data_IF_712905953748
#
_entry.id   IF_712905953748
#
_cell.length_a   1.000
_cell.length_b   1.000
_cell.length_c   1.000
_cell.angle_alpha   90.00
_cell.angle_beta   90.00
_cell.angle_gamma   90.00
#
_symmetry.space_group_name_H-M   'P 1'
#
loop_
_entity.id
_entity.type
_entity.pdbx_description
1 polymer ?
#
# COMPACT_ATOMS: atom_id res chain seq x y z
N UNK A 1 -4.47 -2.68 -25.96
CA UNK A 1 -5.55 -3.87 -25.64
C UNK A 1 -5.36 -4.80 -26.99
N UNK A 2 -4.65 -5.98 -26.41
CA UNK A 2 -3.88 -6.99 -27.36
C UNK A 2 -5.44 -7.77 -27.36
N UNK A 3 -5.69 -8.22 -28.89
CA UNK A 3 -6.78 -8.92 -29.13
C UNK A 3 -6.53 -10.32 -28.39
N UNK A 4 -7.64 -11.11 -28.68
CA UNK A 4 -7.95 -12.56 -28.05
C UNK A 4 -7.29 -13.71 -29.44
N UNK A 5 -6.79 -14.73 -29.27
CA UNK A 5 -6.29 -15.69 -29.93
C UNK A 5 -8.03 -16.19 -31.53
N UNK A 6 -9.02 -15.87 -31.16
CA UNK A 6 -9.92 -16.46 -31.56
C UNK A 6 -10.68 -15.13 -32.46
N UNK A 7 -9.76 -13.51 -31.43
CA UNK A 7 -10.30 -12.33 -32.87
C UNK A 7 -9.60 -12.47 -33.63
N UNK A 8 -8.01 -12.79 -33.37
CA UNK A 8 -6.89 -12.42 -34.39
C UNK A 8 -7.27 -13.62 -35.14
N UNK A 9 -7.81 -14.91 -35.07
CA UNK A 9 -7.93 -15.83 -36.48
C UNK A 9 -9.28 -15.35 -37.23
N UNK A 10 -10.08 -14.62 -36.17
CA UNK A 10 -11.58 -14.41 -37.24
C UNK A 10 -10.90 -12.75 -38.16
N UNK A 11 -10.16 -12.13 -37.51
CA UNK A 11 -9.48 -10.94 -38.41
C UNK A 11 -8.42 -11.22 -39.59
N UNK A 12 -7.83 -12.67 -39.79
CA UNK A 12 -6.67 -13.17 -40.01
C UNK A 12 -7.37 -13.34 -41.68
N UNK A 13 -8.44 -14.60 -41.38
CA UNK A 13 -9.24 -14.62 -42.32
C UNK A 13 -9.94 -13.89 -43.02
N UNK A 14 -10.79 -12.49 -42.63
CA UNK A 14 -11.62 -11.35 -42.98
C UNK A 14 -10.81 -10.88 -44.07
N UNK A 15 -8.75 -10.53 -43.80
CA UNK A 15 -8.06 -10.05 -44.23
C UNK A 15 -7.43 -10.61 -45.19
N UNK A 16 -7.71 -11.99 -45.45
CA UNK A 16 -7.59 -13.18 -46.53
C UNK A 16 -6.33 -13.19 -46.85
N UNK A 17 -5.33 -13.39 -45.60
CA UNK A 17 -4.02 -13.24 -45.27
C UNK A 17 -3.67 -14.32 -45.68
N UNK A 18 -2.45 -14.71 -45.95
CA UNK A 18 -1.65 -15.90 -46.77
C UNK A 18 -1.35 -16.59 -45.16
N UNK A 19 -0.69 -18.19 -45.44
CA UNK A 19 -0.99 -19.28 -44.32
C UNK A 19 0.36 -18.72 -43.97
N UNK A 20 1.89 -17.79 -44.45
CA UNK A 20 2.81 -17.51 -43.92
C UNK A 20 2.94 -16.44 -42.82
N UNK A 21 1.90 -15.28 -43.36
CA UNK A 21 2.00 -14.08 -43.08
C UNK A 21 0.75 -14.13 -41.59
N UNK A 22 -0.20 -14.92 -41.83
CA UNK A 22 -0.92 -15.40 -41.05
C UNK A 22 -0.52 -16.37 -39.52
N UNK A 23 0.38 -17.04 -39.81
CA UNK A 23 1.55 -17.35 -39.00
C UNK A 23 2.63 -16.53 -38.17
N UNK A 24 3.48 -15.37 -39.32
CA UNK A 24 4.00 -14.68 -38.41
C UNK A 24 3.47 -13.40 -37.62
N UNK A 25 2.25 -13.11 -37.94
CA UNK A 25 1.15 -12.19 -36.95
C UNK A 25 0.91 -13.29 -35.74
N UNK A 26 0.62 -14.50 -35.57
CA UNK A 26 0.08 -15.38 -34.52
C UNK A 26 1.76 -15.40 -33.52
N UNK A 27 2.70 -15.79 -34.46
CA UNK A 27 3.94 -15.62 -33.40
C UNK A 27 4.38 -14.44 -33.05
N UNK A 28 4.22 -12.65 -33.80
CA UNK A 28 4.01 -11.88 -33.00
C UNK A 28 3.30 -11.66 -31.92
N UNK A 29 2.02 -11.78 -31.63
CA UNK A 29 0.88 -12.17 -30.51
C UNK A 29 1.37 -13.01 -29.59
N UNK A 30 1.73 -13.89 -29.57
CA UNK A 30 2.55 -15.07 -28.85
C UNK A 30 4.01 -14.59 -28.27
N UNK A 31 4.71 -13.40 -29.13
CA UNK A 31 5.65 -13.40 -28.31
C UNK A 31 5.46 -11.71 -27.59
N UNK A 32 4.49 -10.78 -28.07
CA UNK A 32 4.23 -9.92 -26.79
C UNK A 32 3.08 -10.17 -25.71
N UNK A 33 2.22 -11.37 -25.89
CA UNK A 33 1.54 -11.88 -24.97
C UNK A 33 3.05 -12.46 -23.74
N UNK A 34 3.87 -13.32 -24.36
CA UNK A 34 5.09 -13.74 -23.77
C UNK A 34 5.92 -12.79 -23.19
N UNK A 35 6.34 -12.02 -23.65
CA UNK A 35 6.90 -10.65 -23.33
C UNK A 35 6.05 -10.10 -21.89
N UNK A 36 4.61 -9.94 -21.96
CA UNK A 36 3.86 -9.39 -20.87
C UNK A 36 4.21 -10.68 -19.76
N UNK A 37 3.91 -12.22 -19.92
CA UNK A 37 4.14 -12.88 -19.07
C UNK A 37 5.17 -13.14 -18.74
N UNK A 38 6.70 -12.33 -19.49
CA UNK A 38 8.13 -12.39 -18.75
C UNK A 38 8.54 -11.69 -18.00
N UNK A 39 7.37 -10.27 -17.88
CA UNK A 39 7.50 -9.92 -16.90
C UNK A 39 6.70 -9.94 -15.42
N UNK A 40 5.84 -11.53 -15.51
CA UNK A 40 5.81 -12.18 -14.42
C UNK A 40 6.21 -13.48 -14.23
N UNK A 41 7.44 -13.17 -14.56
CA UNK A 41 8.59 -13.96 -13.77
C UNK A 41 8.19 -13.91 -12.60
N UNK A 42 7.86 -14.44 -11.23
CA UNK A 42 7.30 -14.33 -9.91
C UNK A 42 8.69 -15.26 -9.60
N UNK A 43 9.46 -14.35 -9.35
CA UNK A 43 10.57 -14.03 -8.12
C UNK A 43 9.50 -13.62 -7.16
N UNK A 44 9.30 -13.94 -6.51
CA UNK A 44 7.77 -13.52 -5.10
C UNK A 44 9.43 -12.95 -4.50
N UNK A 45 9.18 -11.42 -5.13
CA UNK A 45 9.62 -10.22 -4.65
C UNK A 45 8.41 -10.01 -3.83
N UNK A 46 8.48 -9.84 -2.66
CA UNK A 46 7.94 -9.30 -1.62
C UNK A 46 8.60 -7.87 -1.80
N UNK A 47 7.49 -6.78 -2.14
CA UNK A 47 7.99 -5.31 -2.81
C UNK A 47 8.51 -4.97 -1.25
N UNK A 48 9.75 -5.09 -1.58
CA UNK A 48 10.80 -4.22 -0.38
C UNK A 48 10.55 -2.97 -0.22
N UNK A 49 10.00 -2.28 -0.55
CA UNK A 49 9.45 -1.11 -0.24
C UNK A 49 10.34 -0.39 -1.14
N UNK A 50 11.36 -0.67 -1.67
CA UNK A 50 12.70 0.26 -2.60
C UNK A 50 12.17 1.27 -3.25
N UNK A 51 10.97 1.28 -4.06
CA UNK A 51 10.92 2.51 -5.06
C UNK A 51 9.79 3.56 -4.22
N UNK A 52 9.14 3.04 -3.69
CA UNK A 52 8.21 3.29 -2.29
C UNK A 52 9.17 4.41 -1.56
N UNK A 53 10.46 3.61 -1.24
CA UNK A 53 11.11 4.14 0.01
C UNK A 53 11.98 5.34 -0.67
N UNK A 54 12.70 4.93 -1.98
CA UNK A 54 13.54 6.52 -2.61
C UNK A 54 12.55 7.28 -2.77
N UNK A 55 11.19 7.66 -3.30
CA UNK A 55 10.40 8.25 -3.70
C UNK A 55 10.07 9.10 -2.72
N UNK A 56 9.96 8.54 -0.95
CA UNK A 56 9.58 8.78 0.07
C UNK A 56 10.72 9.41 0.60
N UNK A 57 12.34 9.03 0.25
CA UNK A 57 13.47 9.38 1.02
C UNK A 57 13.66 10.73 0.22
N UNK A 58 13.37 11.06 -0.87
CA UNK A 58 13.42 12.13 -1.40
C UNK A 58 12.31 13.27 -1.21
N UNK A 59 11.02 13.22 -0.77
CA UNK A 59 9.98 13.90 -0.68
C UNK A 59 10.21 14.84 0.79
N UNK A 60 9.62 15.87 0.30
CA UNK A 60 9.93 16.96 1.75
C UNK A 60 8.82 16.89 2.44
N UNK A 61 7.49 16.39 1.94
CA UNK A 61 5.72 15.71 2.20
C UNK A 61 5.81 14.52 1.75
N UNK A 62 4.99 13.69 2.84
CA UNK A 62 4.58 12.67 2.40
C UNK A 62 3.23 12.60 3.03
N UNK A 63 2.52 12.24 2.20
CA UNK A 63 1.14 12.23 2.40
C UNK A 63 0.35 10.68 2.02
N UNK A 64 0.08 9.78 2.95
CA UNK A 64 -0.45 8.54 2.63
C UNK A 64 -2.15 8.44 3.32
N UNK A 65 -2.64 7.97 2.40
CA UNK A 65 -4.14 7.37 2.14
C UNK A 65 -4.17 5.58 2.48
N UNK A 66 -4.11 5.35 3.52
CA UNK A 66 -4.99 3.83 3.75
C UNK A 66 -6.02 3.00 4.29
N UNK A 67 -6.70 2.36 3.57
CA UNK A 67 -7.65 1.88 3.63
C UNK A 67 -8.24 0.05 4.11
N UNK A 68 -7.06 -0.85 3.71
CA UNK A 68 -6.85 -2.07 4.27
C UNK A 68 -5.54 -2.62 4.80
N UNK A 69 -4.56 -1.38 4.85
CA UNK A 69 -3.30 -2.09 5.50
C UNK A 69 -2.58 -0.90 6.32
N UNK A 70 -1.65 -1.04 7.14
CA UNK A 70 -1.21 0.28 7.47
C UNK A 70 0.09 0.54 6.74
N UNK A 71 0.58 2.33 6.88
CA UNK A 71 1.57 2.55 6.25
C UNK A 71 2.89 1.75 6.53
N UNK A 72 3.85 1.57 5.74
CA UNK A 72 5.27 0.79 6.21
C UNK A 72 5.63 1.57 7.41
N UNK A 73 5.44 2.64 7.44
CA UNK A 73 6.28 4.06 8.48
C UNK A 73 5.43 3.62 8.91
N UNK A 74 4.60 3.34 9.72
CA UNK A 74 3.77 3.44 11.01
C UNK A 74 3.45 1.94 11.64
N UNK A 75 3.99 0.95 10.79
CA UNK A 75 4.30 -0.70 11.56
C UNK A 75 5.09 -0.93 12.48
N UNK A 76 4.68 -1.29 13.72
CA UNK A 76 5.73 -2.10 14.66
C UNK A 76 6.57 -3.15 14.33
N UNK A 77 7.60 -3.76 14.79
CA UNK A 77 8.05 -4.39 14.27
C UNK A 77 7.69 -5.93 13.98
N UNK A 78 6.59 -6.41 14.89
CA UNK A 78 5.13 -7.40 14.78
C UNK A 78 4.56 -7.33 13.94
N UNK A 79 3.89 -6.44 13.87
CA UNK A 79 2.95 -5.81 12.37
C UNK A 79 3.71 -6.56 11.19
N UNK A 80 4.87 -5.64 11.09
CA UNK A 80 5.59 -6.21 9.67
C UNK A 80 6.44 -7.42 9.94
N UNK A 81 6.51 -7.85 10.89
CA UNK A 81 7.04 -9.73 10.51
C UNK A 81 5.84 -10.19 10.17
N UNK A 82 4.62 -10.13 10.66
CA UNK A 82 3.64 -10.48 10.13
C UNK A 82 2.86 -10.49 8.82
N UNK A 83 3.35 -8.97 8.64
CA UNK A 83 3.29 -8.91 7.05
C UNK A 83 3.74 -9.59 5.72
N UNK A 84 5.20 -9.93 6.05
CA UNK A 84 5.85 -10.42 5.67
C UNK A 84 6.25 -11.97 5.84
N UNK A 85 5.40 -12.52 6.83
CA UNK A 85 5.47 -13.63 6.96
C UNK A 85 4.14 -14.27 6.35
N UNK A 86 3.30 -13.46 5.89
CA UNK A 86 1.75 -13.87 4.73
C UNK A 86 2.48 -13.76 3.32
N UNK A 87 3.39 -13.15 2.74
CA UNK A 87 3.84 -13.53 2.16
C UNK A 87 4.42 -14.72 1.49
N UNK A 88 4.22 -15.33 0.40
CA UNK A 88 5.08 -16.93 -0.05
C UNK A 88 6.21 -16.50 -0.49
N UNK A 89 7.12 -17.91 0.20
CA UNK A 89 8.39 -18.20 -0.20
C UNK A 89 9.61 -17.45 0.44
N UNK A 90 9.46 -16.76 1.80
CA UNK A 90 10.25 -15.86 2.63
C UNK A 90 10.69 -16.95 3.80
N UNK A 91 12.22 -17.14 3.74
CA UNK A 91 12.66 -17.66 5.23
C UNK A 91 12.49 -16.94 6.13
N UNK A 92 12.57 -17.42 7.44
CA UNK A 92 12.05 -16.51 8.52
C UNK A 92 13.51 -15.54 8.87
N UNK A 93 14.94 -15.99 8.38
CA UNK A 93 15.36 -15.08 8.21
C UNK A 93 15.83 -13.89 7.84
N UNK A 94 15.24 -14.20 6.24
CA UNK A 94 14.67 -13.43 5.44
C UNK A 94 13.60 -12.33 6.11
N UNK A 95 12.79 -12.49 6.64
CA UNK A 95 11.69 -11.79 7.49
C UNK A 95 12.40 -10.81 8.60
N UNK A 96 13.66 -11.69 9.03
CA UNK A 96 14.28 -10.67 10.26
C UNK A 96 15.07 -9.70 10.01
N UNK A 97 15.46 -9.41 8.59
CA UNK A 97 16.27 -9.15 7.20
C UNK A 97 15.43 -7.55 7.02
N UNK A 98 14.34 -7.78 6.21
CA UNK A 98 13.24 -7.33 5.97
C UNK A 98 12.47 -6.51 7.00
N UNK A 99 12.35 -6.99 8.28
CA UNK A 99 11.84 -6.44 9.24
C UNK A 99 13.11 -5.24 9.86
N UNK A 100 14.38 -5.63 10.20
CA UNK A 100 14.75 -4.72 10.10
C UNK A 100 15.34 -3.24 9.44
N UNK A 101 15.30 -3.61 8.15
CA UNK A 101 15.25 -2.71 7.00
C UNK A 101 14.28 -1.40 6.97
N UNK A 102 12.93 -2.41 7.07
CA UNK A 102 11.85 -1.64 7.45
C UNK A 102 11.69 -0.69 8.59
N UNK A 103 12.19 -0.82 9.89
CA UNK A 103 12.75 -0.21 11.12
C UNK A 103 13.16 0.81 10.86
N UNK A 104 14.69 0.54 10.18
CA UNK A 104 15.31 1.68 9.88
C UNK A 104 14.98 2.75 9.40
N UNK A 105 14.19 2.54 7.97
CA UNK A 105 13.72 3.27 7.00
C UNK A 105 12.49 4.60 7.80
N UNK A 106 12.26 3.66 9.06
CA UNK A 106 11.27 4.72 10.25
C UNK A 106 11.47 5.77 10.41
N UNK A 107 13.22 6.05 10.30
CA UNK A 107 13.86 6.98 11.12
C UNK A 107 13.49 8.23 10.23
N UNK A 108 13.00 8.20 9.01
CA UNK A 108 12.71 9.46 8.16
C UNK A 108 11.67 10.35 8.77
N UNK A 109 10.39 9.42 9.99
CA UNK A 109 9.36 10.47 10.95
C UNK A 109 10.06 11.41 11.56
N UNK A 110 11.54 10.91 12.24
CA UNK A 110 11.92 11.94 12.95
C UNK A 110 12.90 12.86 12.48
N UNK A 111 12.88 13.09 11.40
CA UNK A 111 14.39 14.11 10.43
C UNK A 111 13.38 15.40 10.80
N UNK A 112 13.94 16.39 11.13
CA UNK A 112 13.40 17.50 10.88
C UNK A 112 13.44 18.09 9.67
N UNK A 113 12.52 19.14 8.94
CA UNK A 113 12.11 19.55 7.80
C UNK A 113 11.62 18.68 6.88
N UNK A 114 11.01 17.59 7.29
CA UNK A 114 10.31 16.29 6.75
C UNK A 114 8.74 17.07 7.48
N UNK A 115 8.03 16.37 6.37
CA UNK A 115 6.60 16.40 7.02
C UNK A 115 5.59 14.81 6.36
N UNK A 116 5.36 14.63 7.51
CA UNK A 116 4.10 13.23 6.93
C UNK A 116 2.76 13.54 7.84
N UNK A 117 2.42 12.82 6.83
CA UNK A 117 -0.03 13.01 7.00
C UNK A 117 -0.13 11.65 6.59
N UNK A 118 -0.56 11.04 7.52
CA UNK A 118 -1.55 10.00 7.16
C UNK A 118 -3.05 9.85 7.49
N UNK A 119 -3.80 9.12 6.53
CA UNK A 119 -4.92 9.42 6.81
C UNK A 119 -5.52 7.72 6.59
N UNK A 120 -5.83 7.16 7.88
CA UNK A 120 -6.61 5.56 7.53
C UNK A 120 -7.90 5.67 8.12
N UNK A 121 -8.47 4.77 7.30
CA UNK A 121 -10.01 4.31 7.56
C UNK A 121 -9.55 3.50 8.66
N UNK A 122 -10.44 3.68 9.75
CA UNK A 122 -10.79 2.95 11.04
C UNK A 122 -11.13 1.14 10.89
N UNK A 123 -10.99 0.92 9.76
CA UNK A 123 -11.17 -0.27 9.07
C UNK A 123 -10.07 -1.14 8.88
N UNK A 124 -8.69 -0.12 9.00
CA UNK A 124 -6.98 -0.38 9.09
C UNK A 124 -6.89 -1.06 10.38
N UNK A 125 -7.38 -0.49 11.50
CA UNK A 125 -6.73 -0.59 12.83
C UNK A 125 -8.38 -1.67 13.50
N UNK A 126 -8.76 -1.90 12.53
CA UNK A 126 -9.92 -3.19 13.13
C UNK A 126 -9.43 -4.55 11.89
N UNK A 127 -9.07 -4.64 11.34
CA UNK A 127 -8.39 -5.57 10.07
C UNK A 127 -6.92 -5.84 10.57
N UNK A 128 -6.38 -7.03 12.10
CA UNK A 128 -5.60 -7.53 12.50
C UNK A 128 -5.06 -8.50 11.86
N UNK A 129 -3.97 -8.62 11.83
CA UNK A 129 -2.69 -9.92 10.89
C UNK A 129 -2.97 -11.02 11.91
N UNK A 130 -2.86 -10.92 13.51
CA UNK A 130 -2.68 -12.28 14.02
C UNK A 130 -3.48 -12.18 15.51
N UNK A 131 -2.45 -11.15 16.58
CA UNK A 131 -2.88 -11.34 18.16
C UNK A 131 -3.42 -9.91 18.27
N UNK A 132 -4.11 -9.90 19.57
CA UNK A 132 -5.09 -8.85 20.07
C UNK A 132 -3.71 -7.76 20.91
N UNK A 133 -2.46 -8.92 21.50
CA UNK A 133 -1.55 -8.48 21.72
C UNK A 133 -0.62 -7.47 20.61
N UNK A 134 -0.85 -8.32 19.22
CA UNK A 134 -0.05 -7.44 18.28
C UNK A 134 -0.61 -6.21 18.31
N UNK A 135 -2.17 -5.97 17.61
CA UNK A 135 -2.54 -5.00 17.55
C UNK A 135 -2.17 -3.44 18.73
N UNK A 136 -1.79 -4.07 19.97
CA UNK A 136 -1.91 -3.37 21.10
C UNK A 136 -0.44 -2.55 21.07
N UNK A 137 0.21 -3.28 20.37
CA UNK A 137 1.75 -2.72 20.65
C UNK A 137 1.49 -1.76 19.30
N UNK A 138 0.63 -2.19 18.09
CA UNK A 138 0.75 -1.27 17.35
C UNK A 138 0.05 0.04 17.14
N UNK A 139 -0.85 0.09 18.39
CA UNK A 139 -1.49 0.86 18.66
C UNK A 139 -1.30 2.20 19.15
N UNK A 140 -0.44 1.16 20.32
CA UNK A 140 0.52 2.33 21.19
C UNK A 140 1.88 2.82 20.68
N UNK A 141 2.42 2.44 19.76
CA UNK A 141 3.29 2.65 18.50
C UNK A 141 2.22 3.70 17.60
N UNK A 142 1.29 4.32 17.26
CA UNK A 142 0.30 5.23 16.77
C UNK A 142 0.30 6.43 17.39
N UNK A 143 -0.04 6.10 18.69
CA UNK A 143 -0.34 7.18 20.33
C UNK A 143 1.31 7.85 20.06
N UNK A 144 2.82 7.09 20.17
CA UNK A 144 3.58 7.41 20.19
C UNK A 144 3.86 8.71 18.73
N UNK A 145 3.76 8.36 17.87
CA UNK A 145 3.75 8.51 16.25
C UNK A 145 3.00 9.47 16.04
N UNK A 146 1.78 9.61 16.51
CA UNK A 146 1.03 11.65 16.55
C UNK A 146 1.81 12.40 17.36
N UNK A 147 2.25 11.82 18.31
CA UNK A 147 3.22 13.19 19.44
C UNK A 147 3.95 13.88 18.44
N UNK A 148 4.99 13.60 17.50
CA UNK A 148 5.62 13.58 16.65
C UNK A 148 5.27 15.06 16.16
N UNK A 149 6.20 16.35 15.95
CA UNK A 149 5.80 17.14 15.34
C UNK A 149 5.77 17.50 14.03
N UNK A 150 6.99 16.58 13.44
CA UNK A 150 6.90 16.22 12.07
C UNK A 150 5.71 15.13 11.47
N UNK A 151 4.89 14.73 12.27
CA UNK A 151 3.41 13.83 12.15
C UNK A 151 2.06 14.25 11.89
N UNK A 152 1.71 14.17 11.19
CA UNK A 152 0.00 14.33 11.76
C UNK A 152 -0.58 13.28 11.42
N UNK A 153 -1.20 12.24 11.83
CA UNK A 153 -1.90 11.41 12.00
C UNK A 153 -3.94 11.43 12.07
N UNK A 154 -4.29 11.07 11.15
CA UNK A 154 -6.14 11.46 11.22
C UNK A 154 -6.29 10.09 10.87
N UNK A 155 -7.21 9.75 11.28
CA UNK A 155 -8.32 8.57 11.56
C UNK A 155 -9.84 8.73 10.62
N UNK A 156 -10.37 8.13 9.78
CA UNK A 156 -11.72 8.19 9.55
C UNK A 156 -12.39 7.49 9.98
N UNK A 157 -13.47 7.62 11.23
CA UNK A 157 -14.37 6.93 11.69
C UNK A 157 -15.26 5.93 11.61
N UNK A 158 -15.18 4.94 11.29
CA UNK A 158 -16.26 3.77 10.74
C UNK A 158 -17.68 4.74 10.81
N UNK A 159 -18.41 5.12 12.08
CA UNK A 159 -19.42 5.90 11.92
C UNK A 159 -19.71 7.92 11.45
N UNK A 160 -18.14 8.05 10.23
CA UNK A 160 -18.43 9.18 9.40
C UNK A 160 -18.68 8.38 8.06
N UNK A 161 -19.57 8.95 6.82
CA UNK A 161 -19.46 8.40 5.79
C UNK A 161 -18.49 8.99 4.79
N UNK A 162 -17.62 7.81 4.31
CA UNK A 162 -16.40 8.07 3.75
C UNK A 162 -17.26 9.13 2.07
N UNK A 163 -16.46 10.03 1.69
CA UNK A 163 -16.16 11.08 1.04
C UNK A 163 -16.23 10.37 -0.67
N UNK A 164 -15.26 9.67 -0.79
CA UNK A 164 -15.37 8.15 -1.57
C UNK A 164 -15.29 7.16 -1.27
N UNK A 165 -15.24 6.18 -1.81
CA UNK A 165 -15.83 4.59 -1.33
C UNK A 165 -13.97 4.41 -1.67
N UNK A 166 -13.06 4.54 -0.67
CA UNK A 166 -11.60 4.02 -1.12
C UNK A 166 -11.86 2.15 -1.61
N UNK A 167 -10.76 2.72 -2.70
CA UNK A 167 -10.51 1.23 -3.59
C UNK A 167 -9.35 0.63 -3.27
N UNK A 168 -7.83 1.43 -2.95
CA UNK A 168 -7.04 1.44 -2.53
C UNK A 168 -6.41 2.08 -2.06
N UNK A 169 -5.37 1.83 -0.65
CA UNK A 169 -4.42 2.48 -0.47
C UNK A 169 -3.01 3.32 -1.20
N UNK A 170 -2.99 4.78 -1.07
CA UNK A 170 -1.70 5.43 -2.02
C UNK A 170 -1.02 6.73 -1.18
N UNK A 171 0.41 6.79 -1.82
CA UNK A 171 1.47 7.79 -0.90
C UNK A 171 1.54 8.63 -2.41
N UNK A 172 1.26 9.97 -1.64
CA UNK A 172 2.03 11.10 -2.28
C UNK A 172 3.30 11.50 -1.98
N UNK A 173 4.04 11.57 -2.60
CA UNK A 173 5.24 12.28 -2.37
C UNK A 173 5.87 13.86 -3.24
N UNK A 174 5.65 14.50 -2.00
CA UNK A 174 5.47 15.99 -2.65
C UNK A 174 4.19 16.01 -3.49
N UNK A 175 4.37 17.00 -4.99
CA UNK A 175 3.74 17.14 -5.59
C UNK A 175 3.85 16.47 -6.75
N UNK A 176 5.05 15.43 -6.79
CA UNK A 176 5.69 15.22 -7.60
C UNK A 176 5.50 13.74 -8.28
N UNK A 177 4.82 12.38 -7.38
CA UNK A 177 4.38 11.22 -7.59
C UNK A 177 3.21 11.38 -6.86
N UNK A 178 2.75 9.68 -7.45
CA UNK A 178 1.61 9.03 -6.13
C UNK A 178 2.12 7.97 -6.24
N UNK A 179 2.22 6.95 -5.39
CA UNK A 179 2.60 5.65 -5.24
C UNK A 179 1.61 4.56 -4.54
N UNK A 180 0.97 3.39 -5.82
CA UNK A 180 -0.07 2.70 -5.25
C UNK A 180 1.23 1.37 -4.84
N UNK A 181 0.34 0.59 -3.42
CA UNK A 181 1.05 -0.51 -3.76
C UNK A 181 0.09 -1.55 -4.09
N UNK A 182 0.42 -2.65 -5.00
CA UNK A 182 -0.84 -4.07 -5.61
C UNK A 182 -0.08 -5.31 -4.82
N UNK A 183 -0.80 -6.32 -4.67
CA UNK A 183 -0.29 -7.69 -3.94
C UNK A 183 0.96 -7.79 -5.03
N UNK A 184 0.98 -7.72 -6.51
CA UNK A 184 1.75 -8.53 -7.55
C UNK A 184 3.21 -7.39 -7.51
N UNK A 185 3.42 -5.78 -7.59
CA UNK A 185 4.24 -4.89 -7.38
C UNK A 185 3.60 -3.23 -7.09
N UNK A 186 5.02 -2.22 -6.97
CA UNK A 186 4.31 -0.82 -6.92
C UNK A 186 4.27 -0.18 -7.89
N UNK A 187 3.23 0.39 -8.52
CA UNK A 187 3.00 1.74 -9.61
C UNK A 187 3.12 2.94 -8.68
N UNK A 188 4.73 3.43 -9.67
CA UNK A 188 4.88 4.93 -9.54
C UNK A 188 4.43 6.14 -11.07
N UNK A 189 3.54 6.91 -10.32
CA UNK A 189 3.28 7.69 -11.04
C UNK A 189 3.22 8.62 -11.04
N UNK A 190 4.25 9.79 -11.94
CA UNK A 190 4.52 11.04 -11.96
C UNK A 190 3.50 12.02 -13.02
N UNK A 191 3.07 11.66 -13.48
CA UNK A 191 1.71 12.41 -13.77
C UNK A 191 1.31 13.19 -13.63
N UNK A 192 1.08 14.73 -14.13
CA UNK A 192 0.81 15.85 -13.10
C UNK A 192 -0.62 16.07 -12.91
N UNK A 193 -1.36 15.12 -13.27
CA UNK A 193 -2.58 15.55 -13.52
C UNK A 193 -3.58 14.44 -12.70
N UNK A 194 -2.57 13.09 -12.73
CA UNK A 194 -3.17 12.01 -11.70
C UNK A 194 -2.77 12.29 -10.47
N UNK A 195 -1.22 12.68 -10.59
CA UNK A 195 -0.82 13.20 -8.95
C UNK A 195 -1.81 14.45 -8.66
N UNK A 196 -2.27 15.60 -9.14
CA UNK A 196 -3.80 16.49 -8.64
C UNK A 196 -4.86 16.02 -8.11
N UNK A 197 -4.96 14.53 -8.91
CA UNK A 197 -6.59 13.55 -9.11
C UNK A 197 -6.50 13.65 -7.75
N UNK A 198 -5.36 12.58 -6.98
CA UNK A 198 -4.90 11.91 -5.90
C UNK A 198 -4.75 12.57 -4.79
N UNK A 199 -4.48 14.02 -4.78
CA UNK A 199 -3.78 15.17 -3.89
C UNK A 199 -5.35 15.28 -3.41
N UNK A 200 -6.67 15.72 -4.61
CA UNK A 200 -7.91 16.00 -4.48
C UNK A 200 -8.36 15.01 -3.52
N UNK A 201 -8.01 14.12 -4.09
CA UNK A 201 -8.79 12.56 -2.75
C UNK A 201 -8.11 12.62 -1.89
N UNK A 202 -7.34 12.68 -1.51
CA UNK A 202 -6.62 12.71 -0.08
C UNK A 202 -7.21 14.04 0.54
N UNK A 203 -7.22 14.87 0.21
CA UNK A 203 -7.83 15.46 0.95
C UNK A 203 -9.36 16.05 0.90
N UNK A 204 -9.98 15.23 0.36
CA UNK A 204 -11.43 15.07 0.57
C UNK A 204 -11.81 14.02 1.86
N UNK A 205 -10.31 12.36 2.27
CA UNK A 205 -10.19 11.62 2.97
C UNK A 205 -9.50 12.76 4.37
N UNK A 206 -9.19 13.45 4.50
CA UNK A 206 -8.28 14.33 5.19
C UNK A 206 -9.81 15.38 6.60
N UNK A 207 -10.54 16.02 4.76
CA UNK A 207 -11.63 16.36 5.69
C UNK A 207 -12.72 15.95 6.31
N UNK A 208 -12.30 14.43 6.05
CA UNK A 208 -13.33 13.62 7.04
C UNK A 208 -13.06 12.78 8.36
N UNK A 209 -11.26 13.00 8.40
CA UNK A 209 -11.02 12.34 9.60
C UNK A 209 -10.78 13.04 10.65
N UNK A 210 -10.69 12.60 11.75
CA UNK A 210 -10.21 13.17 12.97
C UNK A 210 -8.89 13.25 13.63
N UNK A 211 -8.35 14.14 13.93
CA UNK A 211 -7.14 14.52 14.45
C UNK A 211 -6.38 14.36 15.85
N UNK A 212 -5.53 14.61 16.40
CA UNK A 212 -5.25 15.11 17.54
C UNK A 212 -5.57 14.70 18.74
N UNK A 213 -6.63 15.07 19.92
CA UNK A 213 -7.21 14.49 21.14
C UNK A 213 -8.23 13.74 20.44
N UNK A 214 -8.95 13.88 19.52
CA UNK A 214 -9.99 12.97 19.20
C UNK A 214 -9.87 11.56 18.55
N UNK A 215 -8.17 11.65 17.81
CA UNK A 215 -7.43 10.77 17.24
C UNK A 215 -7.32 9.85 18.07
N UNK A 216 -6.67 10.18 19.45
CA UNK A 216 -5.75 9.56 20.54
C UNK A 216 -7.24 9.23 21.47
N UNK A 217 -8.28 9.83 21.49
CA UNK A 217 -9.30 8.64 22.36
C UNK A 217 -10.13 8.02 21.37
N UNK A 218 -10.05 7.72 19.81
CA UNK A 218 -10.50 6.74 19.24
C UNK A 218 -9.19 5.46 19.09
N UNK A 219 -8.05 5.95 19.31
CA UNK A 219 -6.79 4.88 19.36
C UNK A 219 -7.37 3.87 20.79
N UNK A 220 -7.36 5.34 22.27
CA UNK A 220 -7.23 4.45 23.58
C UNK A 220 -9.03 4.09 23.51
N UNK A 221 -9.75 3.84 23.01
CA UNK A 221 -10.86 3.29 22.86
C UNK A 221 -10.84 1.94 22.08
N UNK A 222 -10.07 1.72 21.15
CA UNK A 222 -9.45 0.51 20.63
C UNK A 222 -8.61 -0.19 21.32
N UNK A 223 -7.97 0.55 21.82
CA UNK A 223 -7.08 -0.82 22.81
C UNK A 223 -7.43 -0.76 23.90
N UNK A 224 -8.76 -0.30 24.42
CA UNK A 224 -9.57 -0.92 25.50
C UNK A 224 -9.99 -2.38 24.95
N UNK A 225 -11.20 -2.26 23.46
CA UNK A 225 -11.74 -3.14 22.71
C UNK A 225 -10.34 -4.49 22.56
N UNK A 226 -9.27 -4.57 22.13
CA UNK A 226 -8.17 -5.18 21.86
C UNK A 226 -8.22 -6.21 23.61
N UNK A 227 -8.06 -5.07 24.43
CA UNK A 227 -7.51 -5.52 25.55
C UNK A 227 -9.05 -6.46 26.28
N UNK A 228 -10.05 -6.35 25.57
CA UNK A 228 -11.76 -7.28 26.29
C UNK A 228 -11.70 -8.26 25.26
N UNK A 229 -10.96 -8.74 24.07
CA UNK A 229 -10.74 -9.70 23.17
C UNK A 229 -10.08 -10.96 24.10
N UNK A 230 -9.20 -10.31 24.95
CA UNK A 230 -7.95 -11.32 25.18
C UNK A 230 -7.44 -11.49 24.23
N UNK A 231 -6.28 -13.03 24.85
CA UNK A 231 -5.59 -13.75 23.67
C UNK A 231 -6.63 -14.71 23.00
N UNK A 232 -7.93 -14.49 22.79
CA UNK A 232 -9.31 -15.51 22.05
C UNK A 232 -8.91 -15.40 20.91
N UNK A 233 -8.19 -15.58 20.47
CA UNK A 233 -7.95 -15.95 18.78
C UNK A 233 -6.98 -16.96 18.72
N UNK A 234 -6.77 -18.22 19.33
CA UNK A 234 -6.32 -19.79 18.35
C UNK A 234 -6.42 -19.65 17.37
N UNK A 235 -5.17 -20.76 16.38
CA UNK A 235 -4.99 -19.92 15.61
C UNK A 235 -5.35 -19.55 13.72
#
# INVERSE_FOLDING_TARGET
MVPSLDVLDRLLAALGLDESTAREVRDLLAAVVAAADSGRAVDAVVPDGSTVDEEVRSARLVRSFQCVILPAMLQSAEYARHVFGSAPGLTPEAVGRAVAARVERQSVLYEPGRESAFVLTEAVLRTWPGSPALMLAQLDRLLAVESLSTVRLGVVPWGRPVPVLPRHGFTLCDQRAVVVETFDRERVSVDSAEVAAYEETFGRFEGAAVFGAEVRELLSRMMAEYRELGDVVTP
#
